data_IF_369652274210
#
_entry.id   IF_369652274210
#
_cell.length_a   1.000
_cell.length_b   1.000
_cell.length_c   1.000
_cell.angle_alpha   90.00
_cell.angle_beta   90.00
_cell.angle_gamma   90.00
#
_symmetry.space_group_name_H-M   'P 1'
#
loop_
_entity.id
_entity.type
_entity.pdbx_description
1 polymer ?
#
# COMPACT_ATOMS: atom_id res chain seq x y z
N UNK A 1 -4.69 -19.85 11.68
CA UNK A 1 -5.05 -18.61 10.39
C UNK A 1 -4.55 -17.45 11.09
N UNK A 2 -3.96 -16.32 10.24
CA UNK A 2 -3.51 -15.35 10.83
C UNK A 2 -3.92 -14.32 10.17
N UNK A 3 -3.94 -12.82 11.10
CA UNK A 3 -5.57 -12.08 11.09
C UNK A 3 -4.85 -11.17 10.11
N UNK A 4 -3.93 -10.99 9.55
CA UNK A 4 -2.92 -10.31 8.20
C UNK A 4 -2.99 -11.31 7.31
N UNK A 5 -3.50 -12.13 6.95
CA UNK A 5 -3.10 -12.94 5.68
C UNK A 5 -3.78 -12.85 4.35
N UNK A 6 -5.03 -12.34 4.48
CA UNK A 6 -6.28 -11.94 3.94
C UNK A 6 -5.79 -10.60 2.73
N UNK A 7 -5.26 -9.91 3.97
CA UNK A 7 -4.73 -8.02 3.41
C UNK A 7 -3.96 -8.57 2.93
N UNK A 8 -2.64 -9.49 2.66
CA UNK A 8 -1.02 -8.99 1.96
C UNK A 8 -1.84 -9.90 0.62
N UNK A 9 -2.72 -11.19 0.64
CA UNK A 9 -2.78 -11.96 -0.58
C UNK A 9 -3.57 -10.66 -1.39
N UNK A 10 -4.67 -9.73 -0.92
CA UNK A 10 -5.00 -8.48 -1.14
C UNK A 10 -4.36 -7.55 -1.80
N UNK A 11 -3.06 -7.15 -0.96
CA UNK A 11 -1.94 -6.14 -1.93
C UNK A 11 -1.19 -6.44 -2.41
N UNK A 12 -0.69 -7.65 -2.49
CA UNK A 12 0.24 -9.05 -3.77
C UNK A 12 -0.64 -9.31 -4.93
N UNK A 13 -1.81 -9.50 -5.04
CA UNK A 13 -2.73 -9.81 -6.62
C UNK A 13 -3.14 -8.45 -7.04
N UNK A 14 -3.01 -7.07 -6.21
CA UNK A 14 -3.44 -5.81 -6.77
C UNK A 14 -1.78 -5.59 -7.04
N UNK A 15 -0.84 -5.88 -6.79
CA UNK A 15 0.51 -5.39 -6.87
C UNK A 15 0.79 -6.18 -8.56
N UNK A 16 0.36 -7.34 -8.72
CA UNK A 16 0.61 -8.34 -9.84
C UNK A 16 -0.33 -7.74 -10.83
N UNK A 17 -1.18 -7.26 -10.58
CA UNK A 17 -2.02 -6.71 -11.87
C UNK A 17 -1.88 -5.38 -12.00
N UNK A 18 -1.12 -4.64 -11.14
CA UNK A 18 -0.43 -2.89 -11.95
C UNK A 18 -1.48 -2.13 -10.89
N UNK A 19 -2.57 -2.61 -10.15
CA UNK A 19 -3.71 -1.78 -10.01
C UNK A 19 -3.20 -0.90 -8.66
N UNK A 20 -3.00 0.52 -9.11
CA UNK A 20 -2.21 1.17 -7.87
C UNK A 20 -3.88 1.51 -6.99
N UNK A 21 -4.25 1.36 -7.42
CA UNK A 21 -5.52 1.79 -6.67
C UNK A 21 -6.00 0.87 -5.55
N UNK A 22 -6.24 -0.17 -5.63
CA UNK A 22 -6.45 -1.45 -4.89
C UNK A 22 -4.95 -1.75 -3.57
N UNK A 23 -3.62 -1.45 -4.15
CA UNK A 23 -2.89 -1.48 -3.54
C UNK A 23 -3.18 -0.45 -2.34
N UNK A 24 -3.46 0.69 -2.70
CA UNK A 24 -4.29 1.83 -1.85
C UNK A 24 -4.97 1.59 -0.85
N UNK A 25 -5.80 0.73 -0.56
CA UNK A 25 -7.13 0.56 -0.53
C UNK A 25 -6.23 -0.58 1.13
N UNK A 26 -5.57 -1.00 0.75
CA UNK A 26 -4.48 -2.35 1.88
C UNK A 26 -3.75 -1.14 2.98
N UNK A 27 -3.45 0.34 2.35
CA UNK A 27 -2.87 1.03 3.42
C UNK A 27 -3.48 1.76 4.48
N UNK A 28 -3.29 1.69 5.95
CA UNK A 28 -3.65 2.41 6.87
C UNK A 28 -3.82 4.02 6.55
N UNK A 29 -4.89 4.71 6.85
CA UNK A 29 -5.29 6.58 6.51
C UNK A 29 -3.32 7.18 6.75
N UNK A 30 -3.07 6.86 7.82
CA UNK A 30 -1.99 7.18 8.35
C UNK A 30 -0.72 6.66 8.46
N UNK A 31 -0.88 5.98 6.91
CA UNK A 31 0.58 4.83 6.61
C UNK A 31 1.53 6.19 5.93
N UNK A 32 2.98 5.56 6.03
CA UNK A 32 4.19 6.46 5.98
C UNK A 32 5.50 5.62 5.25
N UNK A 33 5.70 6.41 4.17
CA UNK A 33 6.31 5.63 3.35
C UNK A 33 7.76 6.63 3.23
N UNK A 34 8.93 6.13 3.27
CA UNK A 34 10.37 7.19 3.29
C UNK A 34 11.16 5.92 2.32
N UNK A 35 11.37 6.38 1.30
CA UNK A 35 12.73 6.27 0.56
C UNK A 35 13.91 7.03 0.15
N UNK A 36 15.14 7.02 -0.59
CA UNK A 36 15.74 8.37 -1.02
C UNK A 36 15.21 9.21 -2.26
N UNK A 37 14.20 9.20 -2.92
CA UNK A 37 13.71 9.59 -3.73
C UNK A 37 12.67 10.27 -3.48
N UNK A 38 11.54 9.69 -2.04
CA UNK A 38 10.89 9.93 -1.42
C UNK A 38 10.79 10.40 0.09
N UNK A 39 11.11 11.15 0.67
CA UNK A 39 12.01 11.12 1.65
C UNK A 39 10.81 11.18 2.65
N UNK A 40 9.53 11.49 2.51
CA UNK A 40 8.98 11.81 3.17
C UNK A 40 7.42 11.75 2.69
N UNK A 41 6.66 10.54 2.34
CA UNK A 41 5.24 10.15 2.10
C UNK A 41 4.68 9.60 3.44
N UNK A 42 3.13 10.67 3.40
CA UNK A 42 2.32 10.40 4.16
C UNK A 42 0.86 10.28 4.03
N UNK A 43 0.63 9.54 4.27
CA UNK A 43 -0.99 8.83 3.77
C UNK A 43 -1.54 7.93 3.18
N UNK A 44 -2.61 7.08 3.05
CA UNK A 44 -3.01 5.98 1.72
C UNK A 44 -2.98 6.47 0.71
N UNK A 45 -3.08 8.05 0.61
CA UNK A 45 -3.20 8.51 -1.33
C UNK A 45 -1.96 8.89 -1.81
N UNK A 46 -1.20 9.49 -0.74
CA UNK A 46 0.41 9.62 -1.42
C UNK A 46 0.60 9.05 -1.21
N UNK A 47 0.95 7.55 -0.79
CA UNK A 47 1.32 6.33 -0.97
C UNK A 47 1.02 5.43 -1.99
N UNK A 48 -0.08 5.66 -2.02
CA UNK A 48 -1.30 4.84 -3.33
C UNK A 48 -0.50 5.40 -4.70
N UNK A 49 -0.31 6.51 -5.16
CA UNK A 49 -0.22 7.65 -5.90
C UNK A 49 1.46 7.41 -6.44
N UNK A 50 2.10 6.58 -5.83
CA UNK A 50 3.31 6.51 -6.81
C UNK A 50 3.84 5.17 -7.35
#
# INVERSE_FOLDING_TARGET
MHPHVDLIQKFYTAFQNRDSKQMAICYHPNARFSDPVFPQLYGAELIGGM
#
